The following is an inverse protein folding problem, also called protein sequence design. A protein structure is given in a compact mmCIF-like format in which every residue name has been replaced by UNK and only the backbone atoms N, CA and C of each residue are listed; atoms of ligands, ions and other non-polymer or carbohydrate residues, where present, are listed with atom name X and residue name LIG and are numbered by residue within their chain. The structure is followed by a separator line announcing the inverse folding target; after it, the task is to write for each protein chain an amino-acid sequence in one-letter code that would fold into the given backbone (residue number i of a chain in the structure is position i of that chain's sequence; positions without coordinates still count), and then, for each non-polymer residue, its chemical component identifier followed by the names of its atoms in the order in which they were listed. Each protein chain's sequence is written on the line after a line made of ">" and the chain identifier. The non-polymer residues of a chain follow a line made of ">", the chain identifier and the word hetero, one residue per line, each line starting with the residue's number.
data_IF_827636384022
#
_entry.id   IF_827636384022
#
_cell.length_a   1.000
_cell.length_b   1.000
_cell.length_c   1.000
_cell.angle_alpha   90.00
_cell.angle_beta   90.00
_cell.angle_gamma   90.00
#
_symmetry.space_group_name_H-M   'P 1'
#
loop_
_entity.id
_entity.type
_entity.pdbx_description
1 polymer ?
#
# COMPACT_ATOMS: atom_id res chain seq x y z
N UNK A 1 3.15 25.67 -15.66
CA UNK A 1 3.65 23.72 -15.45
C UNK A 1 2.54 23.54 -14.48
N UNK A 2 1.40 22.90 -14.48
CA UNK A 2 0.31 22.36 -13.36
C UNK A 2 1.38 21.07 -12.63
N UNK A 3 1.77 21.68 -11.05
CA UNK A 3 2.36 20.91 -10.36
C UNK A 3 1.76 19.55 -9.71
N UNK A 4 0.96 19.02 -10.24
CA UNK A 4 -0.60 18.19 -10.34
C UNK A 4 -0.08 17.29 -11.46
N UNK A 5 0.57 17.51 -12.39
CA UNK A 5 0.43 16.56 -13.14
C UNK A 5 1.66 15.79 -13.72
N UNK A 6 1.29 14.48 -13.03
CA UNK A 6 1.95 12.87 -13.07
C UNK A 6 1.81 12.13 -14.68
N UNK A 7 1.08 13.04 -15.70
CA UNK A 7 0.85 12.08 -16.74
C UNK A 7 2.44 11.62 -17.18
N UNK A 8 1.99 10.19 -17.18
CA UNK A 8 2.77 8.91 -17.71
C UNK A 8 3.68 8.19 -16.74
N UNK A 9 3.36 8.60 -15.36
CA UNK A 9 3.89 8.37 -14.22
C UNK A 9 3.11 6.99 -13.65
N UNK A 10 3.91 5.79 -13.84
CA UNK A 10 3.38 4.61 -12.81
C UNK A 10 3.41 4.34 -11.35
N UNK A 11 1.95 4.34 -11.47
CA UNK A 11 2.21 4.10 -9.89
C UNK A 11 1.38 3.08 -9.31
N UNK A 12 1.76 1.93 -8.58
CA UNK A 12 0.99 0.52 -8.10
C UNK A 12 0.27 1.28 -6.74
N UNK A 13 -0.71 0.51 -6.24
CA UNK A 13 -1.52 0.82 -5.40
C UNK A 13 -1.86 -0.50 -4.58
N UNK A 14 -0.91 -1.04 -3.61
CA UNK A 14 -1.46 -2.59 -3.22
C UNK A 14 -3.11 -1.81 -2.01
N UNK A 15 -4.13 -2.74 -2.22
CA UNK A 15 -5.57 -3.01 -1.35
C UNK A 15 -5.93 -1.63 -2.41
N UNK A 16 -5.89 -1.69 -3.84
CA UNK A 16 -6.40 -0.38 -4.49
C UNK A 16 -7.90 -1.08 -4.78
N UNK A 17 -8.31 -2.16 -4.26
CA UNK A 17 -9.82 -2.07 -5.16
C UNK A 17 -10.96 -1.52 -4.43
N UNK A 18 -10.45 -1.17 -3.10
CA UNK A 18 -11.65 -0.31 -2.07
C UNK A 18 -11.11 0.46 -1.42
N UNK A 19 -12.35 1.18 -0.64
CA UNK A 19 -11.74 2.55 0.55
C UNK A 19 -10.83 3.28 -0.19
N UNK A 20 -9.77 3.67 1.23
CA UNK A 20 -9.09 4.80 0.69
C UNK A 20 -7.94 4.13 -0.52
N UNK A 21 -7.64 2.97 -1.08
CA UNK A 21 -6.94 2.68 -1.98
C UNK A 21 -7.80 2.52 -3.22
N UNK A 22 -8.76 2.96 -3.56
CA UNK A 22 -9.46 3.32 -4.67
C UNK A 22 -9.79 4.62 -4.84
N UNK A 23 -9.53 5.14 -3.95
CA UNK A 23 -10.03 6.43 -3.87
C UNK A 23 -8.49 7.71 -4.20
N UNK A 24 -7.60 7.02 -3.68
CA UNK A 24 -6.02 7.20 -3.78
C UNK A 24 -5.51 6.65 -5.44
N UNK A 25 -6.03 5.74 -6.51
CA UNK A 25 -6.42 5.40 -7.19
C UNK A 25 -6.73 6.41 -8.37
N UNK A 26 -7.90 6.93 -8.48
CA UNK A 26 -8.46 7.60 -8.85
C UNK A 26 -8.35 9.10 -8.91
N UNK A 27 -7.31 9.60 -7.73
CA UNK A 27 -6.64 11.23 -7.59
C UNK A 27 -5.46 10.37 -8.09
N UNK A 28 -4.96 9.20 -8.20
CA UNK A 28 -3.46 9.63 -9.62
C UNK A 28 -4.27 9.46 -10.56
N UNK A 29 -5.25 8.85 -11.71
CA UNK A 29 -6.33 8.86 -12.90
C UNK A 29 -6.30 10.29 -13.25
N UNK A 30 -6.87 10.71 -12.21
CA UNK A 30 -7.37 11.98 -12.44
C UNK A 30 -6.08 13.24 -13.01
N UNK A 31 -4.77 13.09 -12.55
CA UNK A 31 -3.79 13.44 -13.00
C UNK A 31 -2.97 12.95 -13.73
N UNK A 32 -3.90 11.95 -14.57
CA UNK A 32 -2.92 11.40 -15.47
C UNK A 32 -1.98 10.31 -15.50
N UNK A 33 -1.87 9.85 -14.33
CA UNK A 33 -1.22 8.64 -14.16
C UNK A 33 -1.35 7.63 -14.60
N UNK A 34 -0.76 6.76 -14.97
CA UNK A 34 -0.59 4.73 -15.15
C UNK A 34 -0.99 4.09 -14.06
N UNK A 35 -1.58 3.70 -13.28
CA UNK A 35 -2.40 2.82 -11.90
C UNK A 35 -2.58 1.24 -12.48
N UNK A 36 -1.46 0.82 -11.40
CA UNK A 36 -1.69 -0.81 -11.05
C UNK A 36 -2.24 -1.03 -9.96
N UNK A 37 -3.66 -1.22 -9.65
CA UNK A 37 -4.19 -1.73 -8.53
C UNK A 37 -4.09 -3.04 -8.55
N UNK A 38 -3.31 -2.68 -7.47
CA UNK A 38 -2.77 -4.50 -6.65
C UNK A 38 -3.62 -5.10 -5.38
N UNK A 39 -4.62 -6.09 -5.50
CA UNK A 39 -5.57 -6.65 -4.66
C UNK A 39 -5.65 -8.24 -4.53
N UNK A 40 -5.63 -9.04 -3.27
CA UNK A 40 -6.13 -9.94 -3.41
C UNK A 40 -7.61 -10.22 -4.18
N UNK A 41 -8.58 -9.37 -4.04
CA UNK A 41 -9.69 -9.76 -4.30
C UNK A 41 -10.47 -9.06 -6.08
N UNK A 42 -10.44 -10.06 -6.51
CA UNK A 42 -10.30 -10.05 -8.38
C UNK A 42 -11.63 -9.58 -8.49
N UNK A 43 -12.98 -10.24 -8.21
CA UNK A 43 -14.15 -9.35 -8.20
C UNK A 43 -14.12 -8.01 -8.56
N UNK A 44 -13.86 -7.31 -7.13
CA UNK A 44 -13.48 -6.48 -6.33
C UNK A 44 -12.59 -5.41 -7.44
N UNK A 45 -11.85 -5.93 -8.08
CA UNK A 45 -10.60 -5.28 -8.46
C UNK A 45 -11.45 -5.10 -9.88
N UNK A 46 -11.16 -6.28 -10.91
CA UNK A 46 -12.27 -5.99 -11.59
C UNK A 46 -13.41 -4.73 -11.72
N UNK A 47 -14.22 -4.27 -10.54
CA UNK A 47 -14.83 -3.47 -10.81
C UNK A 47 -14.83 -1.73 -10.78
N UNK A 48 -13.18 -1.79 -10.00
CA UNK A 48 -12.36 -0.88 -9.52
C UNK A 48 -11.54 -0.17 -10.41
N UNK A 49 -11.27 -1.01 -11.57
CA UNK A 49 -10.76 -0.39 -12.58
C UNK A 49 -11.64 0.65 -13.57
N UNK A 50 -12.96 -0.13 -13.52
CA UNK A 50 -13.86 0.32 -14.11
C UNK A 50 -14.21 2.11 -13.70
N UNK A 51 -14.08 1.80 -12.40
CA UNK A 51 -14.53 2.77 -11.65
C UNK A 51 -13.52 4.48 -11.79
N UNK A 52 -12.14 3.56 -11.53
CA UNK A 52 -10.98 4.28 -12.12
C UNK A 52 -11.15 4.85 -12.87
N UNK A 53 -10.92 4.31 -14.22
CA UNK A 53 -10.75 5.00 -15.87
C UNK A 53 -11.81 5.84 -15.30
N UNK A 54 -12.67 6.19 -15.03
CA UNK A 54 -13.89 7.34 -15.22
C UNK A 54 -13.78 8.24 -14.48
N UNK A 55 -12.01 8.71 -14.17
CA UNK A 55 -12.34 9.51 -12.82
C UNK A 55 -10.88 10.68 -13.72
N UNK A 56 -10.66 10.22 -14.80
CA UNK A 56 -9.97 11.14 -15.53
C UNK A 56 -8.88 10.59 -16.74
N UNK A 57 -7.85 11.01 -17.10
CA UNK A 57 -7.32 11.21 -18.57
C UNK A 57 -5.99 10.16 -18.35
N UNK A 58 -5.81 9.57 -16.82
CA UNK A 58 -4.94 8.12 -16.61
C UNK A 58 -5.50 6.94 -17.06
N UNK A 59 -5.00 5.90 -16.85
CA UNK A 59 -5.04 4.56 -17.43
C UNK A 59 -5.13 3.78 -16.20
N UNK A 60 -5.76 2.47 -15.68
CA UNK A 60 -5.78 1.78 -14.80
C UNK A 60 -5.74 0.22 -15.32
N UNK A 61 -5.32 -0.26 -14.52
CA UNK A 61 -5.11 -1.96 -14.75
C UNK A 61 -5.28 -2.92 -13.34
N UNK A 62 -5.79 -3.98 -13.47
CA UNK A 62 -5.77 -4.78 -12.12
C UNK A 62 -4.72 -5.86 -12.01
N UNK A 63 -4.48 -6.06 -11.11
CA UNK A 63 -3.38 -7.35 -10.96
C UNK A 63 -3.87 -7.95 -9.57
N UNK A 64 -4.06 -9.37 -9.78
CA UNK A 64 -4.51 -10.24 -8.25
C UNK A 64 -3.00 -10.10 -7.59
N UNK A 65 -2.77 -10.09 -6.03
CA UNK A 65 -2.09 -9.30 -5.42
C UNK A 65 -2.07 -10.13 -3.66
N UNK A 66 -1.24 -11.20 -3.57
CA UNK A 66 -1.74 -11.38 -2.13
C UNK A 66 -0.24 -10.94 -1.70
N UNK A 67 -0.13 -9.84 -0.93
CA UNK A 67 1.30 -9.25 -0.26
C UNK A 67 1.70 -9.73 1.02
N UNK A 68 1.54 -11.29 1.20
CA UNK A 68 2.45 -11.88 2.09
C UNK A 68 2.65 -12.86 1.34
N UNK A 69 2.50 -13.25 -0.21
CA UNK A 69 3.35 -14.10 -1.47
C UNK A 69 4.36 -13.21 -2.02
N UNK A 70 5.74 -13.27 -1.65
CA UNK A 70 6.98 -12.55 -2.03
C UNK A 70 6.57 -13.03 -4.40
N UNK A 71 6.04 -14.23 -4.31
CA UNK A 71 6.09 -14.40 -5.58
C UNK A 71 4.66 -13.45 -6.78
N UNK A 72 3.30 -13.06 -5.71
CA UNK A 72 2.56 -12.09 -6.28
C UNK A 72 3.16 -10.85 -6.48
N UNK A 73 4.10 -10.57 -5.26
CA UNK A 73 4.25 -9.23 -5.10
C UNK A 73 5.77 -8.97 -6.23
N UNK A 74 6.22 -9.97 -6.58
CA UNK A 74 7.54 -10.01 -7.76
C UNK A 74 6.53 -9.56 -9.07
N UNK A 75 5.43 -10.65 -9.16
CA UNK A 75 4.69 -10.76 -10.62
C UNK A 75 3.98 -8.99 -10.28
N UNK A 76 3.35 -8.45 -9.20
CA UNK A 76 3.06 -6.91 -9.52
C UNK A 76 3.89 -6.08 -10.08
N UNK A 77 4.85 -6.17 -9.50
CA UNK A 77 5.78 -5.88 -10.13
C UNK A 77 5.92 -5.47 -11.37
N UNK A 78 6.83 -6.72 -11.57
CA UNK A 78 6.70 -7.10 -13.48
C UNK A 78 5.44 -6.83 -14.28
N UNK A 79 3.97 -7.08 -13.54
CA UNK A 79 3.08 -6.42 -14.28
C UNK A 79 3.00 -4.91 -14.50
N UNK A 80 3.56 -4.13 -13.83
CA UNK A 80 3.80 -2.76 -13.90
C UNK A 80 4.57 -2.41 -15.22
N UNK A 81 5.99 -3.26 -14.96
CA UNK A 81 7.18 -2.74 -15.90
C UNK A 81 6.78 -3.38 -17.38
N UNK A 82 6.22 -4.60 -17.23
CA UNK A 82 5.54 -4.93 -18.72
C UNK A 82 4.99 -3.98 -19.43
N UNK A 83 3.62 -3.49 -18.83
CA UNK A 83 2.31 -2.65 -19.06
C UNK A 83 2.68 -1.41 -19.42
N UNK A 84 3.42 -1.06 -18.37
CA UNK A 84 3.83 1.00 -18.39
C UNK A 84 5.08 1.25 -18.38
N UNK A 85 6.39 -0.27 -18.45
CA UNK A 85 7.60 0.83 -18.76
C UNK A 85 8.44 0.51 -17.30
N UNK A 86 7.85 0.58 -15.97
CA UNK A 86 8.43 0.79 -15.03
C UNK A 86 7.69 0.83 -13.53
N UNK A 87 8.38 1.36 -12.60
CA UNK A 87 7.84 1.69 -11.31
C UNK A 87 7.86 3.21 -10.91
N UNK A 88 6.76 4.48 -10.78
CA UNK A 88 7.86 5.81 -10.01
C UNK A 88 7.03 5.74 -8.81
N UNK A 89 6.25 5.05 -8.51
CA UNK A 89 5.76 5.17 -6.95
C UNK A 89 4.57 4.14 -6.62
N UNK A 90 5.32 3.89 -5.40
CA UNK A 90 4.44 2.49 -4.89
C UNK A 90 3.54 3.13 -3.78
N UNK A 91 2.50 2.85 -3.47
CA UNK A 91 1.42 3.18 -2.52
C UNK A 91 1.38 1.42 -1.72
N UNK A 92 2.11 1.28 -0.86
CA UNK A 92 1.73 0.79 0.11
C UNK A 92 0.42 1.03 0.95
N UNK A 93 -0.55 0.62 0.60
CA UNK A 93 -2.22 0.80 1.45
C UNK A 93 -2.56 -0.38 1.63
N UNK A 94 -2.28 -1.62 1.52
CA UNK A 94 -3.04 -2.76 1.87
C UNK A 94 -2.72 -3.37 2.98
N UNK A 95 -3.74 -3.52 4.37
CA UNK A 95 -3.72 -4.06 5.52
C UNK A 95 -5.04 -4.35 5.67
N UNK A 96 -5.06 -5.02 7.10
CA UNK A 96 -6.35 -5.59 7.41
C UNK A 96 -6.32 -4.82 9.31
N UNK A 97 -7.50 -4.85 9.89
CA UNK A 97 -7.63 -4.22 11.22
C UNK A 97 -8.63 -5.04 11.86
N UNK A 98 -8.28 -6.42 12.74
CA UNK A 98 -9.39 -7.22 13.49
C UNK A 98 -9.49 -6.48 14.87
N UNK A 99 -10.41 -6.12 15.15
CA UNK A 99 -10.35 -5.71 16.96
C UNK A 99 -10.21 -6.06 17.54
N UNK A 100 -10.03 -6.69 18.73
CA UNK A 100 -9.46 -7.64 19.69
C UNK A 100 -9.24 -7.14 20.74
N UNK A 101 -9.84 -7.59 22.17
CA UNK A 101 -9.21 -7.00 23.32
C UNK A 101 -7.79 -8.40 23.72
N UNK A 102 -6.75 -7.30 24.52
CA UNK A 102 -5.53 -8.40 25.12
C UNK A 102 -6.39 -9.25 26.04
N UNK A 103 -7.22 -9.41 26.58
CA UNK A 103 -8.00 -10.38 27.74
C UNK A 103 -9.39 -9.51 27.37
N UNK A 104 -10.32 -10.42 27.34
CA UNK A 104 -11.64 -10.29 27.12
C UNK A 104 -11.98 -11.26 28.15
N UNK A 105 -13.46 -10.65 29.49
CA UNK A 105 -13.35 -11.33 30.23
C UNK A 105 -15.08 -12.10 29.74
N UNK A 106 -15.70 -12.28 29.06
CA UNK A 106 -16.49 -12.72 28.44
C UNK A 106 -16.30 -13.64 27.34
N UNK A 107 -14.55 -13.98 27.22
CA UNK A 107 -14.03 -14.95 26.23
C UNK A 107 -14.41 -14.97 24.87
N UNK A 108 -14.95 -13.60 24.25
CA UNK A 108 -15.22 -13.67 22.71
C UNK A 108 -14.50 -13.04 21.77
N UNK A 109 -14.30 -12.09 22.54
CA UNK A 109 -13.18 -10.93 21.58
C UNK A 109 -12.24 -10.90 22.08
N UNK A 110 -10.97 -11.88 22.59
CA UNK A 110 -9.98 -11.83 22.78
C UNK A 110 -8.72 -12.03 21.29
N UNK A 111 -7.72 -11.49 21.55
CA UNK A 111 -6.67 -11.40 20.69
C UNK A 111 -5.94 -12.98 20.81
N UNK A 112 -5.94 -13.60 19.71
CA UNK A 112 -5.15 -14.84 19.34
C UNK A 112 -3.91 -14.76 18.51
N UNK A 113 -3.04 -15.54 18.96
CA UNK A 113 -1.77 -15.81 17.97
C UNK A 113 -2.18 -15.93 16.55
N UNK A 114 -3.13 -16.59 16.01
CA UNK A 114 -3.55 -16.26 14.34
C UNK A 114 -3.67 -15.05 13.93
N UNK A 115 -4.85 -14.29 14.74
CA UNK A 115 -4.64 -13.14 14.50
C UNK A 115 -3.83 -12.00 14.70
N UNK A 116 -3.09 -12.12 15.72
CA UNK A 116 -1.31 -11.92 15.30
C UNK A 116 -0.91 -11.60 13.95
N UNK A 117 -0.39 -13.18 14.08
CA UNK A 117 0.58 -13.70 13.05
C UNK A 117 -0.17 -13.04 12.08
N UNK A 118 -1.47 -13.29 11.38
CA UNK A 118 -2.27 -12.56 10.14
C UNK A 118 -2.21 -10.88 10.43
N UNK A 119 -2.26 -10.40 10.92
CA UNK A 119 -2.19 -8.81 11.43
C UNK A 119 -0.81 -8.29 10.99
N UNK A 120 0.07 -9.13 11.40
CA UNK A 120 1.72 -8.35 11.08
C UNK A 120 1.99 -9.15 10.02
N UNK A 121 1.36 -10.36 9.39
CA UNK A 121 2.01 -10.72 7.73
C UNK A 121 1.80 -9.69 6.92
N UNK A 122 0.03 -9.15 6.66
CA UNK A 122 -0.61 -8.48 6.13
C UNK A 122 0.17 -7.04 5.70
N UNK A 123 0.06 -6.55 7.20
CA UNK A 123 0.69 -5.19 7.57
C UNK A 123 2.10 -4.68 7.30
N UNK A 124 2.49 -5.36 8.24
CA UNK A 124 4.01 -5.30 8.25
C UNK A 124 4.99 -6.47 7.23
N UNK A 125 4.70 -7.80 7.16
CA UNK A 125 5.40 -8.78 6.23
C UNK A 125 5.15 -7.83 4.63
N UNK A 126 4.21 -7.72 4.69
CA UNK A 126 3.24 -7.50 3.11
C UNK A 126 4.23 -6.31 2.31
N UNK A 127 4.03 -4.78 3.74
CA UNK A 127 4.44 -3.69 3.18
C UNK A 127 6.29 -3.78 3.10
N UNK A 128 6.63 -4.80 3.68
CA UNK A 128 8.46 -4.64 3.46
C UNK A 128 8.63 -5.68 2.26
N UNK A 129 7.74 -6.55 1.92
CA UNK A 129 7.96 -7.57 0.41
C UNK A 129 7.72 -6.07 -0.66
N UNK A 130 6.63 -5.55 -0.38
CA UNK A 130 6.23 -4.57 -1.70
C UNK A 130 6.86 -3.52 -2.07
N UNK A 131 7.48 -2.92 -0.57
CA UNK A 131 8.88 -1.82 -0.48
C UNK A 131 9.62 -2.59 -1.19
N UNK A 132 10.64 -3.50 -1.02
CA UNK A 132 11.74 -4.46 -1.21
C UNK A 132 11.59 -4.66 -3.26
N UNK A 133 10.59 -5.37 -3.07
CA UNK A 133 10.32 -5.31 -5.42
C UNK A 133 10.06 -3.88 -5.91
N UNK A 134 9.62 -2.99 -5.22
CA UNK A 134 9.05 -1.64 -5.86
C UNK A 134 10.36 -1.02 -6.28
N UNK A 135 11.58 -0.89 -4.92
CA UNK A 135 12.62 -0.32 -4.43
C UNK A 135 13.61 -0.92 -5.72
N UNK A 136 14.28 -1.99 -5.59
CA UNK A 136 14.76 -2.61 -6.61
C UNK A 136 14.55 -2.08 -8.17
N UNK A 137 13.46 -2.44 -8.85
CA UNK A 137 12.28 -1.89 -9.95
C UNK A 137 13.50 -0.33 -9.84
N UNK A 138 12.82 0.54 -9.00
CA UNK A 138 13.23 2.01 -9.09
C UNK A 138 14.86 2.54 -9.53
N UNK A 139 15.66 1.47 -8.36
CA UNK A 139 16.98 1.13 -8.85
C UNK A 139 17.23 0.82 -9.52
N UNK A 140 17.27 -0.24 -10.48
CA UNK A 140 17.61 -0.66 -11.94
C UNK A 140 17.08 0.49 -12.98
N UNK A 141 16.09 1.04 -12.70
CA UNK A 141 15.78 2.11 -13.64
C UNK A 141 16.79 3.31 -13.76
N UNK A 142 17.45 3.23 -12.71
CA UNK A 142 18.09 4.76 -12.66
C UNK A 142 17.65 5.84 -12.46
N UNK A 143 15.84 6.16 -12.20
CA UNK A 143 15.55 7.21 -12.19
C UNK A 143 14.47 7.87 -10.99
N UNK A 144 14.86 6.66 -9.99
CA UNK A 144 14.45 7.16 -8.79
C UNK A 144 13.33 6.80 -8.78
N UNK A 145 12.42 7.35 -7.26
CA UNK A 145 11.10 6.72 -7.08
C UNK A 145 10.34 7.44 -5.73
N UNK A 146 9.17 7.04 -5.60
CA UNK A 146 8.86 7.06 -4.38
C UNK A 146 7.94 5.96 -3.23
N UNK A 147 8.26 5.69 -2.50
CA UNK A 147 7.38 4.68 -1.61
C UNK A 147 6.80 5.57 -0.74
N UNK A 148 5.72 5.07 -0.80
CA UNK A 148 4.63 5.72 -0.25
C UNK A 148 3.79 4.73 1.21
N UNK A 149 4.13 4.94 2.18
CA UNK A 149 3.67 4.07 3.63
C UNK A 149 2.44 4.40 4.45
N UNK A 150 1.59 3.65 3.79
CA UNK A 150 0.04 3.66 4.65
C UNK A 150 0.38 3.57 5.99
N UNK A 151 0.81 4.59 7.14
CA UNK A 151 0.38 3.99 8.95
C UNK A 151 -0.56 4.94 9.08
N UNK A 152 -0.87 4.90 10.41
CA UNK A 152 -2.12 5.71 11.16
C UNK A 152 -1.89 6.15 12.64
N UNK A 153 -2.26 7.28 13.38
CA UNK A 153 -2.20 7.96 14.16
C UNK A 153 -2.01 6.77 15.21
N UNK A 154 -3.32 5.61 14.94
CA UNK A 154 -2.92 4.53 16.43
C UNK A 154 -1.54 3.80 16.37
N UNK A 155 -1.03 4.37 15.05
CA UNK A 155 0.72 3.30 15.70
C UNK A 155 1.29 4.48 16.32
N UNK A 156 0.85 6.01 17.35
CA UNK A 156 1.77 6.61 17.67
C UNK A 156 0.80 6.60 19.28
N UNK A 157 -0.35 6.60 19.05
CA UNK A 157 -1.25 6.60 20.32
C UNK A 157 -1.85 5.52 20.77
N UNK A 158 -2.05 4.24 20.19
CA UNK A 158 -2.38 3.08 20.82
C UNK A 158 -3.71 3.33 20.51
N UNK A 159 -4.69 2.39 20.64
CA UNK A 159 -6.60 2.51 20.73
C UNK A 159 -7.22 1.26 21.10
N UNK A 160 -8.34 1.13 21.95
CA UNK A 160 -8.19 0.07 22.42
C UNK A 160 -9.35 -0.67 21.19
N UNK A 161 -8.79 -1.67 22.06
CA UNK A 161 -9.29 -3.40 20.82
C UNK A 161 -7.99 -3.39 19.61
N UNK A 162 -7.79 -2.55 19.67
CA UNK A 162 -6.65 -2.56 18.33
C UNK A 162 -5.01 -2.57 18.38
N UNK A 163 -4.74 -3.60 19.56
CA UNK A 163 -3.21 -3.14 19.77
C UNK A 163 -2.54 -4.30 19.72
N UNK A 164 -2.69 -4.96 18.08
CA UNK A 164 -2.16 -5.79 17.23
C UNK A 164 -1.75 -4.84 16.03
N UNK A 165 -2.85 -4.03 15.34
CA UNK A 165 -2.79 -3.39 14.16
C UNK A 165 -2.37 -2.08 14.90
N UNK A 166 -2.23 -1.40 16.08
CA UNK A 166 -1.75 0.12 16.02
C UNK A 166 0.04 -0.01 16.14
N UNK A 167 0.28 -1.56 16.96
CA UNK A 167 1.64 -2.23 16.75
C UNK A 167 2.25 -2.34 15.34
N UNK A 168 1.28 -2.94 14.12
CA UNK A 168 2.04 -2.75 13.35
C UNK A 168 2.53 -1.32 12.42
N UNK A 169 1.23 -0.53 12.57
CA UNK A 169 1.24 0.79 12.36
C UNK A 169 2.80 1.42 12.71
N UNK A 170 2.95 1.44 13.87
CA UNK A 170 4.12 1.99 14.76
C UNK A 170 5.37 1.08 14.04
N UNK A 171 5.48 -0.09 13.88
CA UNK A 171 6.16 -0.67 13.28
C UNK A 171 6.88 0.40 11.46
N UNK A 172 5.46 0.29 10.76
CA UNK A 172 5.38 1.10 9.64
C UNK A 172 5.74 2.33 9.69
N UNK A 173 5.30 3.03 11.19
CA UNK A 173 6.49 4.18 10.99
C UNK A 173 7.95 4.61 11.20
N UNK A 174 8.31 3.17 11.90
CA UNK A 174 10.25 3.11 12.44
C UNK A 174 10.73 2.79 10.74
N UNK A 175 9.81 1.51 10.29
CA UNK A 175 10.90 1.22 9.14
C UNK A 175 10.98 2.39 7.91
N UNK A 176 9.60 3.05 7.82
CA UNK A 176 9.83 4.21 6.86
C UNK A 176 11.15 5.41 6.77
N UNK A 177 11.28 5.71 8.24
CA UNK A 177 12.22 6.40 8.74
C UNK A 177 13.57 5.75 7.97
N UNK A 178 13.90 4.29 8.66
CA UNK A 178 14.97 3.39 7.91
C UNK A 178 15.19 3.75 6.67
N UNK A 179 14.12 3.34 5.75
CA UNK A 179 14.07 3.17 4.41
C UNK A 179 14.41 4.14 4.00
N UNK A 180 13.77 5.53 4.29
CA UNK A 180 14.19 6.80 4.12
C UNK A 180 15.48 7.16 3.82
N UNK A 181 16.18 6.53 4.73
CA UNK A 181 17.98 6.68 5.02
C UNK A 181 18.69 5.92 4.53
N UNK A 182 18.56 4.55 4.08
CA UNK A 182 19.01 3.77 3.11
C UNK A 182 18.91 4.40 1.62
N UNK A 183 17.48 4.62 1.55
CA UNK A 183 17.08 4.71 -0.53
C UNK A 183 17.57 6.24 -0.71
N UNK A 184 17.48 7.08 0.54
CA UNK A 184 17.25 8.45 0.15
C UNK A 184 18.62 8.56 -0.74
N UNK A 185 20.13 8.78 -0.55
CA UNK A 185 20.84 8.91 -1.59
C UNK A 185 21.03 8.45 -2.64
N UNK A 186 20.19 7.08 -2.98
CA UNK A 186 19.92 6.24 -4.18
C UNK A 186 18.97 6.91 -5.08
N UNK A 187 18.27 8.24 -4.78
CA UNK A 187 17.08 8.79 -5.70
C UNK A 187 15.34 8.18 -5.30
N UNK A 188 15.69 7.30 -4.33
CA UNK A 188 14.32 7.18 -3.52
C UNK A 188 13.82 7.65 -2.67
N UNK A 189 12.83 8.42 -2.48
CA UNK A 189 12.19 8.91 -1.78
C UNK A 189 11.13 7.69 -0.63
N UNK A 190 11.07 7.44 0.79
CA UNK A 190 10.29 7.23 1.65
C UNK A 190 9.55 8.32 2.08
N UNK A 191 8.05 7.95 2.38
CA UNK A 191 7.55 8.76 3.59
C UNK A 191 5.80 7.73 2.90
N UNK A 192 5.66 8.39 4.88
CA UNK A 192 4.45 7.89 5.59
C UNK A 192 3.36 8.96 5.42
N UNK A 193 1.88 8.10 5.21
CA UNK A 193 1.10 8.67 5.30
C UNK A 193 0.06 8.29 6.75
N UNK A 194 -0.36 8.75 8.04
CA UNK A 194 -1.32 8.78 8.63
C UNK A 194 -2.45 9.34 8.82
N UNK A 195 -3.01 8.51 8.34
CA UNK A 195 -5.02 8.43 8.04
C UNK A 195 -5.32 8.64 9.79
N UNK A 196 -6.18 9.56 10.22
CA UNK A 196 -6.79 9.52 11.57
C UNK A 196 -8.23 8.58 11.12
N UNK A 197 -9.66 8.76 11.86
CA UNK A 197 -10.74 8.21 11.10
C UNK A 197 -11.09 8.39 9.67
N UNK A 198 -11.42 7.41 9.06
CA UNK A 198 -12.01 7.97 7.33
C UNK A 198 -13.08 7.46 7.30
N UNK A 199 -14.32 8.18 6.11
CA UNK A 199 -15.35 7.46 6.22
C UNK A 199 -15.00 7.02 4.64
N UNK A 200 -14.90 5.45 4.87
CA UNK A 200 -14.96 5.20 3.01
C UNK A 200 -15.70 3.62 2.95
#
# INVERSE_FOLDING_TARGET
>A
MNWTDLTDKVVIITGGAAGIGLSVAKGFVEVGAKVVIADFAEEVGAKAVVEANEAGPGEVIFTRCDVTSKKDVEGMVQTAIDQFGGVDVLVNNAGINVPRLLVDPAGKEELTEEIWDQVFAVNVKGQFLCAQAAARAMLASGKGGVLINMTSESGMEGSEGQSVYAATKAANHNTTRSWAKELGRQGVRVVGVGPGIMET
#
